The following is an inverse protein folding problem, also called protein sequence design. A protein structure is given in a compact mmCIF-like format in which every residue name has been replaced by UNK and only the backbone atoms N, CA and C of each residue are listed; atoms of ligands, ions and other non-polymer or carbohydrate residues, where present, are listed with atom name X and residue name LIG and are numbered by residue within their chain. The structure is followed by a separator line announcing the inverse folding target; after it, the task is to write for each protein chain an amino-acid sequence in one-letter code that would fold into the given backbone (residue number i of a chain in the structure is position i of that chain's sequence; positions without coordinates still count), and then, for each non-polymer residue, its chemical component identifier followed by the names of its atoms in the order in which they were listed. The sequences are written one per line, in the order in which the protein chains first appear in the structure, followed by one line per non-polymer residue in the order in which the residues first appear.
data_IF_987791267313
#
_entry.id   IF_987791267313
#
_cell.length_a   1.000
_cell.length_b   1.000
_cell.length_c   1.000
_cell.angle_alpha   90.00
_cell.angle_beta   90.00
_cell.angle_gamma   90.00
#
_symmetry.space_group_name_H-M   'P 1'
#
loop_
_entity.id
_entity.type
_entity.pdbx_description
1 polymer ?
#
# COMPACT_ATOMS: atom_id res chain seq x y z
N UNK A 1 4.13 0.47 -25.50
CA UNK A 1 3.97 0.37 -24.28
C UNK A 1 4.33 1.62 -23.99
N UNK A 2 3.70 1.99 -22.85
CA UNK A 2 4.27 3.46 -22.07
C UNK A 2 5.41 3.09 -21.26
N UNK A 3 6.30 3.56 -21.25
CA UNK A 3 7.39 3.73 -20.21
C UNK A 3 6.60 3.65 -18.47
N UNK A 4 6.49 2.62 -18.28
CA UNK A 4 6.23 2.73 -16.45
C UNK A 4 7.59 3.12 -15.50
N UNK A 5 8.12 3.60 -14.75
CA UNK A 5 9.10 3.85 -14.14
C UNK A 5 8.53 3.08 -12.82
N UNK A 6 9.32 2.26 -12.15
CA UNK A 6 8.93 1.55 -10.92
C UNK A 6 9.86 2.25 -9.92
N UNK A 7 9.49 2.65 -8.32
CA UNK A 7 10.26 2.79 -7.30
C UNK A 7 10.19 2.18 -6.36
N UNK A 8 10.97 1.26 -5.65
CA UNK A 8 10.80 0.65 -4.54
C UNK A 8 10.96 1.54 -3.12
N UNK A 9 9.93 1.81 -1.75
CA UNK A 9 10.15 2.76 -0.75
C UNK A 9 9.99 2.66 0.82
N UNK A 10 10.82 2.68 1.28
CA UNK A 10 11.52 2.13 2.64
C UNK A 10 10.10 2.44 3.82
N UNK A 11 9.17 3.15 3.44
CA UNK A 11 7.85 4.22 4.36
C UNK A 11 6.62 3.09 4.22
N UNK A 12 5.68 3.13 5.00
CA UNK A 12 4.12 2.70 4.49
C UNK A 12 3.77 3.58 4.14
N UNK A 13 3.45 3.25 2.67
CA UNK A 13 2.13 4.13 2.15
C UNK A 13 0.54 4.53 2.78
N UNK A 14 0.45 3.64 3.35
CA UNK A 14 -0.96 3.38 4.01
C UNK A 14 -0.91 2.81 5.61
N UNK A 15 -2.23 3.43 6.30
CA UNK A 15 -2.27 2.34 7.20
C UNK A 15 -1.94 3.38 8.72
N UNK A 16 -2.85 4.29 9.65
CA UNK A 16 -2.07 5.53 10.36
C UNK A 16 -1.58 4.40 11.95
N UNK A 17 -1.69 3.09 12.14
CA UNK A 17 -0.74 1.96 12.46
C UNK A 17 0.39 1.72 11.64
N UNK A 18 0.77 2.05 10.56
CA UNK A 18 1.82 1.02 10.23
C UNK A 18 2.94 1.25 11.31
N UNK A 19 3.22 2.41 11.75
CA UNK A 19 4.96 2.38 12.62
C UNK A 19 4.62 1.01 13.62
N UNK A 20 3.72 0.48 13.22
CA UNK A 20 3.67 -0.88 14.47
C UNK A 20 3.83 -2.26 13.77
N UNK A 21 3.85 -2.29 12.52
CA UNK A 21 4.00 -3.00 11.58
C UNK A 21 5.34 -3.71 11.38
N UNK A 22 5.47 -4.62 11.61
CA UNK A 22 6.78 -5.60 10.93
C UNK A 22 7.29 -5.69 9.50
N UNK A 23 5.84 -5.74 9.36
CA UNK A 23 6.30 -5.73 7.34
C UNK A 23 5.89 -4.44 7.03
N UNK A 24 6.30 -3.95 5.89
CA UNK A 24 5.74 -2.99 5.31
C UNK A 24 6.74 -2.63 4.04
N UNK A 25 5.97 -2.81 3.03
CA UNK A 25 6.35 -2.72 1.24
C UNK A 25 5.36 -1.21 0.68
N UNK A 26 6.40 -1.04 -0.10
CA UNK A 26 5.70 0.56 -0.45
C UNK A 26 6.51 0.40 -2.07
N UNK A 27 5.34 0.47 -3.06
CA UNK A 27 6.51 0.94 -4.85
C UNK A 27 5.33 2.01 -5.61
N UNK A 28 6.06 3.19 -5.88
CA UNK A 28 5.44 4.04 -6.98
C UNK A 28 5.77 3.73 -7.90
N UNK A 29 4.84 3.56 -8.90
CA UNK A 29 4.93 2.97 -10.01
C UNK A 29 4.37 4.84 -10.73
N UNK A 30 5.36 5.23 -11.85
CA UNK A 30 4.96 6.26 -12.72
C UNK A 30 4.83 6.36 -14.13
N UNK A 31 3.78 6.62 -14.23
CA UNK A 31 3.68 6.86 -16.20
C UNK A 31 2.52 8.02 -16.55
N UNK A 32 3.19 8.69 -17.15
CA UNK A 32 2.78 9.90 -18.27
C UNK A 32 1.53 10.45 -17.28
N UNK A 33 2.63 11.34 -16.26
CA UNK A 33 1.93 11.75 -15.19
C UNK A 33 1.43 11.56 -14.17
N UNK A 34 1.06 10.25 -14.04
CA UNK A 34 0.01 9.51 -13.35
C UNK A 34 0.82 8.84 -12.83
N UNK A 35 0.82 8.73 -10.88
CA UNK A 35 1.80 8.33 -10.35
C UNK A 35 0.67 7.29 -9.09
N UNK A 36 1.43 6.48 -9.32
CA UNK A 36 0.09 5.11 -8.24
C UNK A 36 1.11 4.56 -7.41
N UNK A 37 0.86 4.60 -6.07
CA UNK A 37 1.37 4.16 -4.63
C UNK A 37 0.58 2.97 -4.37
N UNK A 38 1.43 1.96 -4.37
CA UNK A 38 0.89 0.52 -4.22
C UNK A 38 1.75 0.28 -2.54
N UNK A 39 0.79 0.05 -1.11
CA UNK A 39 1.34 -0.01 0.26
C UNK A 39 1.05 -1.51 0.73
N UNK A 40 1.61 -1.91 0.83
CA UNK A 40 1.37 -3.38 1.79
C UNK A 40 2.07 -3.32 3.20
N UNK A 41 1.27 -3.23 4.17
CA UNK A 41 1.57 -3.35 5.80
C UNK A 41 0.85 -4.77 6.17
N UNK A 42 1.94 -5.32 7.38
CA UNK A 42 1.68 -6.91 7.77
C UNK A 42 2.41 -6.82 9.17
N UNK A 43 2.23 -7.37 9.91
CA UNK A 43 2.04 -8.00 11.20
C UNK A 43 2.20 -6.93 12.29
N UNK A 44 1.16 -6.42 12.46
CA UNK A 44 0.89 -5.35 12.91
C UNK A 44 1.23 -5.66 14.85
N UNK A 45 2.23 -5.25 15.46
CA UNK A 45 2.23 -5.94 16.82
C UNK A 45 1.50 -5.06 17.61
N UNK A 46 1.04 -6.19 18.51
CA UNK A 46 -0.05 -6.51 19.27
C UNK A 46 0.22 -4.84 20.62
N UNK A 47 -0.53 -4.42 20.99
CA UNK A 47 -0.52 -3.56 21.95
C UNK A 47 -1.63 -3.81 23.16
N UNK A 48 -1.44 -4.40 23.43
CA UNK A 48 -2.64 -5.61 24.76
C UNK A 48 -1.09 -5.04 25.89
N UNK A 49 -1.88 -4.23 27.07
CA UNK A 49 -1.40 -4.52 28.67
C UNK A 49 -1.93 -5.14 29.66
N UNK A 50 -1.56 -5.89 29.98
CA UNK A 50 -1.77 -6.37 31.21
C UNK A 50 -1.17 -5.81 32.62
N UNK A 51 -1.76 -5.27 33.35
CA UNK A 51 -1.39 -4.49 34.32
C UNK A 51 -0.21 -3.46 33.53
N UNK A 52 1.05 -3.74 33.97
CA UNK A 52 2.37 -3.22 33.61
C UNK A 52 3.57 -4.00 32.72
N UNK A 53 2.57 -5.06 32.39
CA UNK A 53 3.22 -5.75 31.01
C UNK A 53 3.02 -5.69 30.23
N UNK A 54 4.39 -5.24 29.17
CA UNK A 54 3.75 -5.82 27.50
C UNK A 54 4.19 -6.89 27.23
N UNK A 55 3.09 -7.38 26.66
CA UNK A 55 3.45 -9.29 25.93
C UNK A 55 4.21 -8.89 24.77
N UNK A 56 5.06 -8.55 24.41
CA UNK A 56 6.24 -8.32 23.41
C UNK A 56 5.72 -9.46 22.29
N UNK A 57 5.68 -9.81 21.05
CA UNK A 57 5.54 -10.66 20.33
C UNK A 57 4.20 -11.39 20.01
N UNK A 58 2.76 -11.25 19.88
CA UNK A 58 1.92 -10.96 19.32
C UNK A 58 1.73 -10.32 18.11
N UNK A 59 1.10 -10.89 17.29
CA UNK A 59 -0.06 -9.67 16.27
C UNK A 59 -1.16 -9.40 16.54
N UNK A 60 -1.61 -8.66 16.15
CA UNK A 60 -3.23 -8.30 15.74
C UNK A 60 -3.22 -8.13 14.56
N UNK A 61 -4.77 -8.26 14.10
CA UNK A 61 -5.81 -7.51 12.74
C UNK A 61 -5.14 -6.35 12.24
N UNK A 62 -4.64 -6.30 11.40
CA UNK A 62 -4.79 -4.69 10.61
C UNK A 62 -6.08 -4.52 10.24
N UNK A 63 -7.04 -5.35 10.17
CA UNK A 63 -8.32 -5.46 9.84
C UNK A 63 -9.18 -6.20 9.80
N UNK A 64 -10.59 -6.58 9.94
CA UNK A 64 -11.35 -7.48 10.19
C UNK A 64 -10.63 -8.98 9.35
N UNK A 65 -10.29 -10.23 9.68
CA UNK A 65 -9.81 -11.18 9.51
C UNK A 65 -8.59 -10.88 8.49
N UNK A 66 -7.25 -10.28 8.75
CA UNK A 66 -6.42 -9.59 8.04
C UNK A 66 -5.28 -9.41 8.74
N UNK A 67 -3.54 -10.20 8.55
CA UNK A 67 -2.86 -10.16 9.70
C UNK A 67 -1.69 -9.21 8.49
N UNK A 68 -1.95 -9.06 7.00
CA UNK A 68 -1.44 -8.60 5.89
C UNK A 68 -2.96 -7.43 5.22
N UNK A 69 -2.28 -6.53 4.75
CA UNK A 69 -3.54 -5.71 3.58
C UNK A 69 -2.37 -4.88 2.15
N UNK A 70 -2.96 -5.06 1.53
CA UNK A 70 -2.21 -3.98 -0.02
C UNK A 70 -3.12 -3.58 -0.56
N UNK A 71 -3.10 -2.52 -0.11
CA UNK A 71 -3.59 -0.99 -1.10
C UNK A 71 -2.89 -0.61 -2.41
N UNK A 72 -3.88 -0.04 -2.94
CA UNK A 72 -3.55 1.16 -4.13
C UNK A 72 -3.73 2.29 -3.72
N UNK A 73 -3.53 3.50 -4.22
CA UNK A 73 -3.52 4.86 -4.40
C UNK A 73 -3.44 5.65 -5.71
N UNK A 74 -3.58 6.98 -5.85
CA UNK A 74 -3.07 8.12 -6.61
C UNK A 74 -1.55 8.67 -5.74
N UNK A 75 -1.10 8.67 -5.93
CA UNK A 75 0.34 9.79 -5.68
C UNK A 75 -0.64 10.89 -5.30
N UNK A 76 -0.62 12.24 -4.66
CA UNK A 76 -0.78 13.71 -4.58
C UNK A 76 0.15 14.17 -5.84
N UNK A 77 -0.48 14.65 -6.76
CA UNK A 77 -0.06 15.77 -7.79
C UNK A 77 0.75 16.87 -7.44
N UNK A 78 0.30 17.35 -6.83
CA UNK A 78 0.93 18.54 -5.63
C UNK A 78 1.84 17.87 -5.00
N UNK A 79 2.33 16.82 -4.05
CA UNK A 79 3.49 16.43 -3.63
C UNK A 79 4.86 16.06 -4.65
N UNK A 80 5.67 17.01 -5.17
CA UNK A 80 6.43 16.95 -5.82
C UNK A 80 7.86 16.11 -4.86
N UNK A 81 7.90 16.01 -3.82
CA UNK A 81 8.96 15.53 -2.93
C UNK A 81 8.66 14.37 -2.36
N UNK A 82 7.71 13.77 -1.98
CA UNK A 82 7.73 12.34 -1.29
C UNK A 82 6.76 11.41 -2.00
N UNK A 83 6.09 12.13 -2.90
CA UNK A 83 4.68 11.26 -3.66
C UNK A 83 3.95 10.98 -2.68
N UNK A 84 3.60 11.15 -1.49
CA UNK A 84 2.69 10.41 -0.75
C UNK A 84 1.37 10.51 -1.58
N UNK A 85 0.47 9.15 -1.07
CA UNK A 85 -1.08 9.29 -1.06
C UNK A 85 -2.14 9.93 -1.17
N UNK A 86 -2.82 10.22 -2.02
CA UNK A 86 -4.30 10.86 -1.93
C UNK A 86 -5.21 9.59 -1.16
N UNK A 87 -5.52 9.63 0.13
CA UNK A 87 -6.22 8.83 0.64
C UNK A 87 -7.69 8.77 0.17
N UNK A 88 -8.31 10.06 -0.90
CA UNK A 88 -9.18 9.72 -1.16
C UNK A 88 -9.75 9.11 -2.29
N UNK A 89 -8.26 9.23 -3.06
CA UNK A 89 -7.87 8.36 -4.02
C UNK A 89 -7.75 6.88 -4.12
N UNK A 90 -8.48 5.88 -3.68
CA UNK A 90 -8.19 4.86 -3.55
C UNK A 90 -8.38 4.12 -5.12
N UNK A 91 -7.45 3.10 -5.67
CA UNK A 91 -7.46 2.25 -6.88
C UNK A 91 -8.09 0.86 -6.80
N UNK A 92 -9.08 0.57 -7.34
CA UNK A 92 -9.43 -0.85 -7.28
C UNK A 92 -8.80 -2.02 -8.02
N UNK A 93 -8.79 -3.03 -7.72
CA UNK A 93 -7.65 -3.90 -8.64
C UNK A 93 -8.16 -5.26 -7.83
N UNK A 94 -7.91 -6.64 -9.25
CA UNK A 94 -8.50 -7.81 -8.77
C UNK A 94 -7.66 -9.02 -8.03
N UNK A 95 -6.39 -8.48 -8.36
CA UNK A 95 -5.25 -9.00 -7.24
C UNK A 95 -5.44 -9.40 -5.67
N UNK A 96 -5.64 -10.67 -5.29
CA UNK A 96 -5.55 -10.74 -4.05
C UNK A 96 -5.09 -9.39 -3.21
N UNK A 97 -5.48 -8.82 -1.94
CA UNK A 97 -5.11 -7.82 -1.36
C UNK A 97 -4.66 -7.90 -0.21
N UNK A 98 -5.80 -9.31 0.65
CA UNK A 98 -5.50 -9.62 2.04
C UNK A 98 -4.93 -10.89 2.35
N UNK A 99 -4.24 -11.07 3.39
CA UNK A 99 -4.15 -12.41 4.03
C UNK A 99 -4.39 -12.69 5.52
N UNK A 100 -4.98 -13.69 5.82
CA UNK A 100 -5.43 -13.63 7.34
C UNK A 100 -4.76 -14.81 7.96
N UNK A 101 -3.31 -15.21 7.56
CA UNK A 101 -2.24 -15.98 8.36
C UNK A 101 -1.10 -15.26 8.67
N UNK A 102 -0.66 -15.13 10.11
CA UNK A 102 0.74 -14.96 10.57
C UNK A 102 2.15 -15.68 9.82
N UNK A 103 2.98 -15.25 9.68
CA UNK A 103 4.29 -16.00 9.65
C UNK A 103 4.16 -15.90 7.83
N UNK A 104 3.41 -15.31 7.07
CA UNK A 104 3.60 -14.75 5.70
C UNK A 104 4.35 -14.04 5.08
N UNK A 105 4.79 -13.53 5.33
CA UNK A 105 5.86 -12.21 4.65
C UNK A 105 6.33 -12.94 3.56
N UNK A 106 6.53 -14.02 2.79
CA UNK A 106 6.90 -14.54 1.76
C UNK A 106 5.37 -14.05 0.60
N UNK A 107 4.19 -14.65 1.42
CA UNK A 107 3.18 -14.76 0.55
C UNK A 107 2.75 -13.17 0.72
N UNK A 108 2.90 -12.39 1.59
CA UNK A 108 2.87 -10.82 1.41
C UNK A 108 3.44 -10.16 0.47
N UNK A 109 4.86 -10.72 0.06
CA UNK A 109 5.89 -10.09 -1.03
C UNK A 109 5.28 -10.42 -2.49
N UNK A 110 4.78 -11.87 -2.60
CA UNK A 110 3.85 -12.29 -3.65
C UNK A 110 2.69 -11.39 -4.01
N UNK A 111 2.01 -11.14 -3.08
CA UNK A 111 0.25 -10.63 -3.04
C UNK A 111 0.86 -8.98 -3.28
N UNK A 112 1.93 -8.74 -3.09
CA UNK A 112 2.53 -7.02 -3.02
C UNK A 112 2.41 -7.22 -4.64
N UNK A 113 3.74 -7.72 -5.13
CA UNK A 113 3.99 -8.36 -6.85
C UNK A 113 3.02 -8.46 -7.52
N UNK A 114 1.91 -9.04 -7.54
CA UNK A 114 0.75 -9.28 -7.90
C UNK A 114 0.19 -8.00 -8.03
N UNK A 115 -0.31 -7.13 -7.01
CA UNK A 115 -0.92 -6.04 -7.46
C UNK A 115 0.45 -4.74 -8.01
N UNK A 116 1.39 -4.59 -8.32
CA UNK A 116 2.12 -3.87 -8.27
C UNK A 116 2.46 -4.08 -10.31
N UNK A 117 2.08 -5.60 -10.68
CA UNK A 117 2.18 -6.23 -11.88
C UNK A 117 0.93 -5.77 -12.80
N UNK A 118 -0.57 -6.10 -11.44
CA UNK A 118 -1.72 -5.72 -12.39
C UNK A 118 -1.65 -3.99 -12.84
N UNK A 119 -1.37 -3.42 -11.76
CA UNK A 119 -1.06 -1.85 -11.93
C UNK A 119 -0.49 -1.47 -12.68
N UNK A 120 0.80 -2.11 -13.38
CA UNK A 120 1.80 -2.01 -14.19
C UNK A 120 0.93 -2.11 -15.73
N UNK A 121 0.13 -2.79 -15.56
CA UNK A 121 -0.59 -3.42 -16.92
C UNK A 121 -1.72 -2.45 -17.14
N UNK A 122 -2.51 -1.91 -16.26
CA UNK A 122 -3.25 -0.36 -16.34
C UNK A 122 -2.71 0.75 -16.73
N UNK A 123 -1.79 1.05 -16.09
CA UNK A 123 -0.91 2.22 -16.75
C UNK A 123 -0.38 1.84 -18.02
N UNK A 124 0.03 0.76 -18.40
CA UNK A 124 0.69 0.44 -19.71
C UNK A 124 -0.31 0.78 -20.85
N UNK A 125 -1.43 0.34 -20.62
CA UNK A 125 -2.77 0.16 -21.41
C UNK A 125 -3.45 1.47 -21.08
N UNK A 126 -2.65 2.43 -19.97
CA UNK A 126 -3.53 3.77 -20.10
C UNK A 126 -5.15 3.69 -19.04
N UNK A 127 -5.62 2.50 -18.76
CA UNK A 127 -6.58 3.02 -18.21
C UNK A 127 -6.38 3.38 -17.06
N UNK A 128 -5.01 3.95 -15.87
CA UNK A 128 -5.28 5.45 -14.90
C UNK A 128 -5.29 6.41 -15.46
N UNK A 129 -6.17 7.43 -15.44
CA UNK A 129 -5.60 8.84 -16.40
C UNK A 129 -5.18 9.34 -14.98
N UNK A 130 -4.43 10.95 -15.72
CA UNK A 130 -3.83 11.63 -14.59
C UNK A 130 -5.26 12.19 -13.54
N UNK A 131 -4.58 12.39 -12.79
CA UNK A 131 -5.91 13.24 -11.79
C UNK A 131 -5.69 15.03 -12.51
N UNK A 132 -7.26 15.53 -12.32
CA UNK A 132 -7.62 17.00 -13.12
C UNK A 132 -7.62 17.57 -11.72
N UNK A 133 -7.36 18.02 -10.67
CA UNK A 133 -7.45 18.90 -9.54
C UNK A 133 -7.91 20.18 -10.08
N UNK A 134 -9.47 20.39 -10.07
CA UNK A 134 -10.07 21.70 -10.60
C UNK A 134 -10.53 21.53 -9.32
N UNK A 135 -10.87 21.92 -7.95
CA UNK A 135 -12.28 22.14 -7.17
C UNK A 135 -12.80 23.29 -7.62
N UNK A 136 -14.53 22.53 -7.81
CA UNK A 136 -15.52 24.01 -7.88
C UNK A 136 -15.41 24.96 -6.68
N UNK A 137 -14.79 25.75 -6.80
CA UNK A 137 -14.70 27.16 -5.55
C UNK A 137 -16.52 27.32 -5.52
#
# INVERSE_FOLDING_TARGET
MNKVKQTERGWAGHFICANRCRFRRNTLLECNNVGVVISTVGLMEAHWKEGDKFYGGAFEEIGYNRYFETMAFYADPNDKRYHDIDVTKQIDFDSKWAINEIDADDKANDMHEAVVSEIHDKLERGELTPQNDNPPH
#
